data_IF_132414802253
#
_entry.id   IF_132414802253
#
_cell.length_a   1.000
_cell.length_b   1.000
_cell.length_c   1.000
_cell.angle_alpha   90.00
_cell.angle_beta   90.00
_cell.angle_gamma   90.00
#
_symmetry.space_group_name_H-M   'P 1'
#
loop_
_entity.id
_entity.type
_entity.pdbx_description
1 polymer ?
#
# COMPACT_ATOMS: atom_id res chain seq x y z
N UNK A 1 3.73 13.80 -7.41
CA UNK A 1 3.32 12.09 -7.19
C UNK A 1 3.74 11.34 -6.66
N UNK A 2 2.84 10.56 -5.33
CA UNK A 2 3.39 9.80 -4.34
C UNK A 2 3.08 8.50 -4.44
N UNK A 3 3.80 7.33 -3.97
CA UNK A 3 3.56 6.08 -4.00
C UNK A 3 3.89 5.55 -2.45
N UNK A 4 2.51 5.53 -2.12
CA UNK A 4 2.66 4.34 -0.44
C UNK A 4 2.25 3.21 -0.24
N UNK A 5 2.63 2.83 1.13
CA UNK A 5 2.62 1.52 1.27
C UNK A 5 1.28 1.49 2.06
N UNK A 6 -0.01 0.79 1.95
CA UNK A 6 -0.74 1.23 2.77
C UNK A 6 -1.09 -0.71 3.38
N UNK A 7 -1.27 -0.75 4.63
CA UNK A 7 -1.57 -1.60 5.46
C UNK A 7 -2.98 -1.32 5.80
N UNK A 8 -3.91 -2.60 5.34
CA UNK A 8 -5.44 -3.11 5.89
C UNK A 8 -5.39 -4.24 6.81
N UNK A 9 -6.13 -3.89 7.97
CA UNK A 9 -6.27 -5.03 8.87
C UNK A 9 -7.83 -5.08 8.65
N UNK A 10 -8.52 -6.50 8.69
CA UNK A 10 -9.91 -6.63 8.74
C UNK A 10 -10.15 -7.71 10.23
N UNK A 11 -10.72 -7.30 10.70
CA UNK A 11 -11.50 -8.07 12.22
C UNK A 11 -12.30 -8.34 12.51
N UNK A 12 -13.07 -9.48 12.49
CA UNK A 12 -14.17 -10.32 13.04
C UNK A 12 -14.86 -11.07 11.79
N UNK A 13 -16.10 -11.37 11.87
CA UNK A 13 -16.52 -12.36 10.69
C UNK A 13 -18.56 -11.80 10.77
N UNK A 14 -18.36 -12.21 9.73
CA UNK A 14 -20.10 -11.42 8.99
C UNK A 14 -20.55 -9.80 9.22
N UNK A 15 -21.21 -9.37 10.16
CA UNK A 15 -21.88 -8.39 9.91
C UNK A 15 -20.70 -7.18 11.02
N UNK A 16 -20.32 -8.13 12.24
CA UNK A 16 -19.27 -7.23 13.01
C UNK A 16 -17.58 -7.25 12.00
N UNK A 17 -17.58 -7.54 10.71
CA UNK A 17 -16.52 -7.18 10.41
C UNK A 17 -16.01 -5.65 10.30
N UNK A 18 -14.81 -5.17 11.35
CA UNK A 18 -14.12 -3.81 11.26
C UNK A 18 -12.89 -4.01 10.43
N UNK A 19 -12.51 -2.97 9.57
CA UNK A 19 -11.96 -2.78 8.98
C UNK A 19 -10.75 -0.97 9.10
N UNK A 20 -9.83 -1.34 9.57
CA UNK A 20 -8.84 -0.42 9.69
C UNK A 20 -7.55 -0.11 8.60
N UNK A 21 -7.72 0.81 8.26
CA UNK A 21 -6.60 1.00 7.07
C UNK A 21 -5.54 2.28 7.64
N UNK A 22 -4.02 1.79 7.66
CA UNK A 22 -2.93 2.39 7.76
C UNK A 22 -2.40 3.07 6.47
N UNK A 23 -1.15 4.22 6.93
CA UNK A 23 -0.24 4.02 5.74
C UNK A 23 1.61 4.31 6.04
N UNK A 24 1.82 2.95 6.11
CA UNK A 24 3.06 2.64 6.54
C UNK A 24 4.08 3.44 5.97
N UNK A 25 3.81 4.32 4.73
CA UNK A 25 4.95 5.18 4.13
C UNK A 25 4.33 5.54 2.85
N UNK A 26 4.92 6.77 2.72
CA UNK A 26 4.51 7.89 1.22
C UNK A 26 6.26 8.26 1.50
N UNK A 27 5.95 7.94 -0.26
CA UNK A 27 7.54 7.66 -1.15
C UNK A 27 7.14 8.71 -2.27
N UNK A 28 7.80 10.34 -1.95
CA UNK A 28 7.24 10.97 -3.28
C UNK A 28 8.17 10.83 -4.09
N UNK A 29 7.19 10.65 -5.56
CA UNK A 29 7.77 9.95 -6.59
C UNK A 29 8.72 11.43 -7.62
N UNK A 30 7.87 12.34 -7.23
CA UNK A 30 8.32 13.16 -8.19
C UNK A 30 7.52 14.84 -7.61
N UNK A 31 8.29 15.84 -8.20
CA UNK A 31 7.73 16.80 -7.76
C UNK A 31 7.61 17.18 -9.31
N UNK A 32 6.36 18.03 -9.75
CA UNK A 32 5.94 18.47 -10.66
C UNK A 32 5.04 17.32 -12.37
N UNK A 33 4.92 18.36 -13.13
CA UNK A 33 4.19 17.26 -13.91
C UNK A 33 4.91 16.60 -15.33
N UNK A 34 4.71 14.92 -15.37
CA UNK A 34 5.49 14.51 -16.19
C UNK A 34 5.28 14.78 -17.81
N UNK A 35 6.25 14.62 -18.14
CA UNK A 35 6.32 15.09 -19.98
C UNK A 35 5.67 13.40 -20.53
N UNK A 36 5.01 13.29 -21.69
CA UNK A 36 4.51 12.00 -22.38
C UNK A 36 6.11 11.55 -22.99
N UNK A 37 6.13 10.42 -22.06
CA UNK A 37 7.68 9.32 -23.40
C UNK A 37 8.48 9.17 -21.68
N UNK A 38 8.12 10.11 -20.58
CA UNK A 38 9.56 10.11 -19.62
C UNK A 38 9.09 8.82 -18.79
N UNK A 39 10.15 8.27 -18.38
CA UNK A 39 9.93 7.32 -17.16
C UNK A 39 11.17 7.58 -16.73
N UNK A 40 10.20 7.04 -14.78
CA UNK A 40 10.66 7.90 -13.72
C UNK A 40 11.10 6.39 -13.29
N UNK A 41 12.18 6.25 -12.43
CA UNK A 41 12.33 5.06 -11.63
C UNK A 41 12.38 4.90 -10.17
N UNK A 42 11.65 3.79 -9.69
CA UNK A 42 10.58 3.73 -8.42
C UNK A 42 12.10 2.77 -8.16
N UNK A 43 12.46 3.31 -6.70
CA UNK A 43 13.11 2.09 -5.83
C UNK A 43 12.50 2.01 -4.34
N UNK A 44 11.69 1.28 -3.74
CA UNK A 44 11.16 1.43 -2.35
C UNK A 44 12.07 0.13 -1.03
N UNK A 45 12.84 0.42 -0.61
CA UNK A 45 13.66 -0.32 0.34
C UNK A 45 12.43 -0.31 1.48
N UNK A 46 12.27 -1.95 1.71
CA UNK A 46 11.66 -2.34 2.01
C UNK A 46 12.01 -2.83 4.05
N UNK A 47 12.73 -2.83 4.25
CA UNK A 47 13.90 -3.29 5.41
C UNK A 47 13.21 -1.99 6.88
N UNK A 48 13.49 -0.92 6.73
CA UNK A 48 13.41 0.24 7.51
C UNK A 48 12.13 0.44 7.84
N UNK A 49 10.83 -0.52 7.44
CA UNK A 49 9.08 -0.08 7.59
C UNK A 49 8.99 -1.43 8.76
N UNK A 50 7.96 -1.00 9.71
CA UNK A 50 7.59 -2.79 10.68
C UNK A 50 6.32 -2.83 9.95
N UNK A 51 6.82 -4.12 8.97
CA UNK A 51 6.05 -4.93 7.90
C UNK A 51 5.74 -6.15 8.47
N UNK A 52 4.65 -6.69 8.63
CA UNK A 52 4.14 -8.09 8.69
C UNK A 52 3.82 -9.20 7.72
N UNK A 53 4.33 -10.45 7.25
CA UNK A 53 4.00 -10.84 6.41
C UNK A 53 2.25 -10.57 5.73
N UNK A 54 1.59 -10.89 4.69
CA UNK A 54 0.25 -10.96 4.58
C UNK A 54 -0.56 -12.27 5.25
N UNK A 55 -1.73 -11.79 5.91
CA UNK A 55 -2.09 -12.76 6.42
C UNK A 55 -3.75 -12.69 6.31
N UNK A 56 -3.88 -14.35 5.57
CA UNK A 56 -4.99 -14.53 4.76
C UNK A 56 -5.89 -15.53 5.64
N UNK A 57 -7.23 -14.55 6.11
CA UNK A 57 -7.73 -15.47 7.07
C UNK A 57 -7.71 -15.99 7.92
N UNK A 58 -7.00 -15.59 9.14
CA UNK A 58 -6.75 -16.37 9.94
C UNK A 58 -7.61 -16.80 11.20
N UNK A 59 -7.59 -18.30 11.10
CA UNK A 59 -8.90 -18.55 11.85
C UNK A 59 -10.20 -18.27 11.66
N UNK A 60 -10.90 -17.22 10.20
CA UNK A 60 -11.79 -16.45 10.30
C UNK A 60 -11.70 -15.71 11.32
N UNK A 61 -10.81 -15.11 11.83
CA UNK A 61 -11.24 -14.29 12.93
C UNK A 61 -10.15 -12.90 12.37
N UNK A 62 -9.43 -12.63 11.32
CA UNK A 62 -8.63 -11.52 10.88
C UNK A 62 -7.91 -11.32 9.78
N UNK A 63 -7.48 -10.43 8.90
CA UNK A 63 -6.54 -10.65 7.74
C UNK A 63 -5.63 -9.24 7.83
N UNK A 64 -4.42 -9.50 7.29
CA UNK A 64 -3.84 -8.67 7.31
C UNK A 64 -2.98 -7.89 5.85
N UNK A 65 -3.23 -7.27 5.05
CA UNK A 65 -3.27 -7.10 3.83
C UNK A 65 -2.38 -5.77 3.08
N UNK A 66 -1.47 -6.03 2.05
CA UNK A 66 -0.50 -4.71 1.66
C UNK A 66 -1.09 -4.30 0.51
N UNK A 67 -1.13 -2.92 0.39
CA UNK A 67 -1.92 -2.15 -0.92
C UNK A 67 -0.49 -1.29 -1.23
N UNK A 68 0.05 -1.32 -2.76
CA UNK A 68 0.75 -0.18 -3.48
C UNK A 68 0.03 0.29 -3.84
N UNK A 69 -0.20 1.84 -3.46
CA UNK A 69 -1.18 3.20 -3.26
C UNK A 69 -0.57 3.86 -4.14
N UNK A 70 -0.47 4.17 -5.61
CA UNK A 70 -0.32 4.91 -5.95
C UNK A 70 -1.10 6.34 -6.05
N UNK A 71 -0.53 7.91 -5.98
CA UNK A 71 -1.45 8.42 -6.03
C UNK A 71 -1.31 10.02 -6.65
N UNK A 72 -1.51 10.15 -8.12
CA UNK A 72 -1.58 11.56 -8.91
C UNK A 72 -2.30 12.98 -8.42
N UNK A 73 -1.60 13.94 -8.12
CA UNK A 73 -2.41 15.22 -8.35
C UNK A 73 -2.12 16.26 -9.03
N UNK A 74 -2.92 16.81 -9.73
CA UNK A 74 -2.72 17.41 -10.98
C UNK A 74 -3.50 18.98 -10.63
N UNK A 75 -3.03 20.16 -11.73
CA UNK A 75 -2.73 21.47 -11.59
C UNK A 75 -4.35 22.07 -11.17
N UNK A 76 -5.42 21.11 -10.75
CA UNK A 76 -6.70 21.96 -10.36
C UNK A 76 -6.91 20.91 -9.18
N UNK A 77 -5.83 20.63 -7.95
CA UNK A 77 -5.75 20.14 -7.10
C UNK A 77 -6.78 18.75 -7.25
N UNK A 78 -6.88 17.74 -8.30
CA UNK A 78 -7.95 16.99 -8.21
C UNK A 78 -6.21 15.62 -8.01
N UNK A 79 -7.30 14.55 -7.57
CA UNK A 79 -6.76 13.32 -7.01
C UNK A 79 -6.97 12.08 -7.27
N UNK A 80 -5.98 11.49 -7.80
CA UNK A 80 -6.37 9.82 -8.83
C UNK A 80 -5.60 9.23 -7.82
N UNK A 81 -6.23 7.92 -7.82
CA UNK A 81 -5.78 6.88 -6.95
C UNK A 81 -5.51 5.54 -7.66
N UNK A 82 -4.83 4.79 -7.22
CA UNK A 82 -4.07 3.49 -8.24
C UNK A 82 -3.68 2.43 -6.90
N UNK A 83 -4.88 1.05 -6.29
CA UNK A 83 -4.44 0.40 -5.62
C UNK A 83 -3.96 -0.99 -6.23
N UNK A 84 -3.22 -1.33 -5.19
CA UNK A 84 -2.96 -2.65 -5.88
C UNK A 84 -2.49 -3.54 -4.79
N UNK A 85 -3.01 -4.74 -4.46
CA UNK A 85 -2.54 -5.49 -3.65
C UNK A 85 -1.09 -6.04 -3.95
N UNK A 86 -0.19 -6.25 -2.81
CA UNK A 86 0.77 -6.88 -2.79
C UNK A 86 1.13 -8.02 -1.53
N UNK A 87 1.88 -9.04 -2.12
CA UNK A 87 1.87 -9.86 -0.91
C UNK A 87 3.55 -9.96 -0.48
N UNK A 88 3.71 -10.08 1.02
CA UNK A 88 4.54 -9.87 1.92
C UNK A 88 4.92 -10.79 2.72
N UNK A 89 5.76 -11.75 2.54
CA UNK A 89 6.41 -12.94 3.35
C UNK A 89 7.85 -12.83 3.89
N UNK A 90 7.95 -13.54 4.93
CA UNK A 90 9.57 -13.63 5.32
C UNK A 90 10.44 -14.60 4.81
N UNK A 91 11.36 -14.45 4.38
CA UNK A 91 12.47 -15.05 3.70
C UNK A 91 12.73 -16.58 4.94
N UNK A 92 12.97 -16.21 5.74
CA UNK A 92 13.29 -17.40 6.57
C UNK A 92 12.59 -18.45 7.44
N UNK A 93 11.07 -18.02 6.96
CA UNK A 93 10.41 -19.07 7.64
C UNK A 93 9.08 -19.41 5.97
N UNK A 94 9.62 -19.12 4.95
CA UNK A 94 9.30 -19.85 3.64
C UNK A 94 9.78 -21.13 2.93
#
# INVERSE_FOLDING_TARGET
MELAILRRESVGAGTQRHTESETITKFEIMDGAPVKGESVPVRLYLAPYALTPTYRNVQSRFSVKYFLNLVLVDEEDRRYFKQQEIIIWRKNIG
#
